data_IF_760233108127
#
_entry.id   IF_760233108127
#
_cell.length_a   1.000
_cell.length_b   1.000
_cell.length_c   1.000
_cell.angle_alpha   90.00
_cell.angle_beta   90.00
_cell.angle_gamma   90.00
#
_symmetry.space_group_name_H-M   'P 1'
#
loop_
_entity.id
_entity.type
_entity.pdbx_description
1 polymer ?
#
# COMPACT_ATOMS: atom_id res chain seq x y z
N UNK A 1 18.88 6.63 -2.66
CA UNK A 1 17.94 6.89 -4.13
C UNK A 1 16.70 7.13 -3.72
N UNK A 2 16.10 7.97 -4.79
CA UNK A 2 15.14 8.97 -4.60
C UNK A 2 13.90 8.01 -5.00
N UNK A 3 12.62 7.87 -4.42
CA UNK A 3 11.70 7.06 -4.64
C UNK A 3 10.48 8.01 -5.27
N UNK A 4 10.78 7.49 -6.25
CA UNK A 4 9.63 8.28 -7.78
C UNK A 4 8.03 8.64 -6.73
N UNK A 5 7.48 9.81 -6.74
CA UNK A 5 6.01 10.19 -7.14
C UNK A 5 5.46 9.63 -7.67
N UNK A 6 3.89 9.64 -7.86
CA UNK A 6 2.96 9.16 -8.38
C UNK A 6 2.87 9.97 -10.10
N UNK A 7 3.14 10.89 -9.93
CA UNK A 7 3.24 12.19 -11.13
C UNK A 7 5.34 11.64 -11.70
N UNK A 8 5.84 11.71 -11.09
CA UNK A 8 7.18 11.53 -11.55
C UNK A 8 7.11 9.77 -11.94
N UNK A 9 6.47 8.83 -11.81
CA UNK A 9 6.39 7.17 -12.19
C UNK A 9 5.42 7.53 -13.68
N UNK A 10 4.50 8.40 -13.36
CA UNK A 10 3.57 8.84 -14.96
C UNK A 10 4.30 9.60 -16.16
N UNK A 11 5.42 10.66 -15.47
CA UNK A 11 6.09 11.16 -16.59
C UNK A 11 7.48 10.17 -17.05
N UNK A 12 7.98 9.60 -16.49
CA UNK A 12 8.79 8.31 -16.56
C UNK A 12 8.31 7.35 -17.94
N UNK A 13 7.08 6.84 -17.24
CA UNK A 13 6.16 6.28 -18.32
C UNK A 13 6.09 6.65 -19.69
N UNK A 14 5.86 7.97 -19.78
CA UNK A 14 5.09 8.49 -21.12
C UNK A 14 6.85 8.71 -21.86
N UNK A 15 7.55 9.12 -21.11
CA UNK A 15 8.96 9.52 -22.02
C UNK A 15 9.59 8.12 -22.27
N UNK A 16 9.25 6.67 -22.06
CA UNK A 16 9.43 5.47 -21.99
C UNK A 16 8.90 5.32 -23.63
N UNK A 17 7.32 5.40 -23.34
CA UNK A 17 6.17 5.34 -24.79
C UNK A 17 7.18 6.21 -25.33
N UNK A 18 7.42 7.10 -25.54
CA UNK A 18 7.31 8.10 -26.59
C UNK A 18 9.08 7.80 -27.29
N UNK A 19 10.30 7.03 -26.23
CA UNK A 19 10.85 6.40 -26.97
C UNK A 19 10.76 4.51 -27.49
N UNK A 20 9.92 4.01 -27.14
CA UNK A 20 9.68 3.07 -27.57
C UNK A 20 8.56 2.84 -29.07
N UNK A 21 9.30 1.62 -29.89
CA UNK A 21 8.79 1.62 -31.10
C UNK A 21 7.78 -0.01 -30.62
N UNK A 22 6.44 0.17 -31.07
CA UNK A 22 5.74 -0.48 -30.65
C UNK A 22 5.57 -1.63 -29.26
N UNK A 23 6.26 -0.64 -28.41
CA UNK A 23 6.20 -1.33 -26.55
C UNK A 23 7.79 -1.93 -26.68
N UNK A 24 8.19 -2.19 -27.40
CA UNK A 24 9.67 -2.54 -27.49
C UNK A 24 10.56 -1.18 -27.12
N UNK A 25 12.12 -1.20 -26.23
CA UNK A 25 12.90 -0.42 -25.94
C UNK A 25 13.99 -1.34 -25.87
N UNK A 26 14.97 -0.65 -26.97
CA UNK A 26 16.13 -0.81 -27.71
C UNK A 26 17.07 -1.25 -26.52
N UNK A 27 18.29 -1.80 -26.71
CA UNK A 27 19.55 -1.99 -25.62
C UNK A 27 20.08 -0.80 -25.19
N UNK A 28 19.79 -0.56 -24.00
CA UNK A 28 20.08 0.88 -23.17
C UNK A 28 19.38 1.99 -22.81
N UNK A 29 18.32 2.56 -23.45
CA UNK A 29 17.19 3.14 -23.13
C UNK A 29 17.04 3.22 -21.79
N UNK A 30 16.47 1.97 -21.45
CA UNK A 30 16.23 2.09 -19.72
C UNK A 30 17.86 2.98 -19.22
N UNK A 31 18.88 2.60 -19.39
CA UNK A 31 19.63 3.34 -18.66
C UNK A 31 20.17 4.75 -18.83
N UNK A 32 20.11 5.38 -20.13
CA UNK A 32 20.15 6.13 -20.29
C UNK A 32 18.92 7.31 -19.88
N UNK A 33 18.06 6.77 -19.85
CA UNK A 33 16.57 8.03 -19.43
C UNK A 33 16.69 7.56 -18.07
N UNK A 34 17.37 6.72 -17.68
CA UNK A 34 17.46 6.39 -15.88
C UNK A 34 18.71 7.81 -15.27
N UNK A 35 19.69 7.65 -16.09
CA UNK A 35 20.57 8.69 -16.20
C UNK A 35 20.27 10.17 -16.41
N UNK A 36 19.23 10.36 -17.16
CA UNK A 36 18.85 11.80 -17.77
C UNK A 36 17.64 12.18 -16.48
N UNK A 37 17.18 11.40 -16.21
CA UNK A 37 15.54 11.47 -15.19
C UNK A 37 16.33 11.08 -13.54
N UNK A 38 17.75 10.78 -13.37
CA UNK A 38 17.91 10.63 -12.02
C UNK A 38 17.68 9.83 -11.16
N UNK A 39 17.13 9.05 -11.83
CA UNK A 39 16.11 7.54 -10.92
C UNK A 39 17.58 6.07 -11.24
N UNK A 40 17.01 5.41 -10.37
CA UNK A 40 17.50 4.18 -10.41
C UNK A 40 17.14 3.02 -11.75
N UNK A 41 17.63 2.68 -12.20
CA UNK A 41 17.60 2.06 -13.39
C UNK A 41 16.46 0.72 -13.31
N UNK A 42 16.92 -0.18 -12.02
CA UNK A 42 16.41 -0.93 -11.36
C UNK A 42 14.43 -0.15 -11.33
N UNK A 43 14.44 0.80 -11.13
CA UNK A 43 12.97 1.96 -10.49
C UNK A 43 12.28 1.86 -12.17
N UNK A 44 13.11 2.39 -12.93
CA UNK A 44 12.53 2.53 -14.78
C UNK A 44 12.21 1.26 -14.85
N UNK A 45 13.26 0.68 -15.31
CA UNK A 45 12.37 -0.99 -15.60
C UNK A 45 11.72 -1.48 -14.75
N UNK A 46 11.10 -1.08 -13.49
CA UNK A 46 9.77 -1.57 -12.96
C UNK A 46 8.89 -1.00 -13.58
N UNK A 47 9.16 0.28 -13.54
CA UNK A 47 7.96 1.20 -14.10
C UNK A 47 7.22 0.99 -15.31
N UNK A 48 8.32 0.20 -16.10
CA UNK A 48 7.75 0.55 -17.42
C UNK A 48 7.10 -1.68 -17.85
N UNK A 49 7.76 -2.39 -16.55
CA UNK A 49 6.69 -3.72 -16.80
C UNK A 49 5.56 -3.08 -16.38
N UNK A 50 5.54 -2.79 -14.99
CA UNK A 50 4.49 -1.86 -14.60
C UNK A 50 3.14 -1.31 -15.80
N UNK A 51 3.84 -0.62 -16.04
CA UNK A 51 2.70 0.14 -17.30
C UNK A 51 2.40 -1.21 -18.81
N UNK A 52 3.36 -1.69 -18.79
CA UNK A 52 3.07 -2.84 -19.91
C UNK A 52 1.73 -3.99 -19.27
N UNK A 53 1.98 -4.25 -18.18
CA UNK A 53 0.81 -4.81 -17.52
C UNK A 53 -0.40 -4.38 -17.24
N UNK A 54 -0.34 -2.67 -17.01
CA UNK A 54 -1.51 -1.99 -16.60
C UNK A 54 -2.09 -1.48 -17.60
N UNK A 55 -1.47 -1.73 -19.33
CA UNK A 55 -1.99 -1.41 -20.26
C UNK A 55 -3.12 -2.40 -21.15
N UNK A 56 -4.36 -1.89 -21.01
CA UNK A 56 -5.47 -2.43 -21.58
C UNK A 56 -5.75 -1.78 -23.04
N UNK A 57 -6.18 -2.24 -23.50
CA UNK A 57 -6.63 -1.82 -25.35
C UNK A 57 -7.32 -0.74 -25.72
N UNK A 58 -7.79 -0.42 -24.97
CA UNK A 58 -7.99 1.10 -24.72
C UNK A 58 -8.22 1.66 -23.20
N UNK A 59 -7.21 1.31 -22.22
CA UNK A 59 -6.77 1.91 -21.05
C UNK A 59 -5.89 2.47 -21.04
N UNK A 60 -5.32 3.73 -20.50
CA UNK A 60 -4.34 4.35 -19.76
C UNK A 60 -3.69 3.57 -18.87
N UNK A 61 -2.40 3.28 -18.74
CA UNK A 61 -1.31 2.58 -17.88
C UNK A 61 -1.65 3.16 -16.77
N UNK A 62 -1.51 2.73 -15.57
CA UNK A 62 -1.53 2.69 -14.13
C UNK A 62 -0.33 2.78 -13.62
N UNK A 63 0.65 3.98 -13.36
CA UNK A 63 1.99 3.18 -12.68
C UNK A 63 2.28 3.81 -11.58
N UNK A 64 1.00 3.90 -10.83
CA UNK A 64 1.48 4.29 -9.32
C UNK A 64 2.01 3.98 -8.71
N UNK A 65 2.39 4.19 -7.68
CA UNK A 65 2.71 3.05 -6.22
C UNK A 65 2.39 1.89 -5.81
N UNK A 66 2.76 1.09 -5.68
CA UNK A 66 1.88 0.32 -4.86
C UNK A 66 2.45 -0.06 -3.12
N UNK A 67 3.29 1.10 -3.04
CA UNK A 67 4.21 0.81 -1.53
C UNK A 67 2.57 1.39 -0.56
N UNK A 68 1.68 1.71 -0.88
CA UNK A 68 0.73 2.19 0.04
C UNK A 68 -0.44 0.63 0.25
N UNK A 69 -0.46 0.48 -1.09
CA UNK A 69 -1.48 -0.89 -0.93
C UNK A 69 -0.85 -2.23 -0.58
N UNK A 70 0.32 -2.69 -0.15
CA UNK A 70 1.00 -3.69 0.62
C UNK A 70 1.01 -3.23 2.09
N UNK A 71 0.88 -2.14 2.79
CA UNK A 71 0.43 -2.27 4.16
C UNK A 71 -0.67 -2.34 4.54
N UNK A 72 -0.58 -3.62 5.31
CA UNK A 72 -2.23 -4.20 6.18
C UNK A 72 -2.90 -2.97 6.87
N UNK A 73 -4.39 -3.03 6.35
CA UNK A 73 -5.34 -1.83 6.60
C UNK A 73 -4.90 -1.65 8.32
N UNK A 74 -4.53 -0.97 8.65
CA UNK A 74 -4.93 -1.14 10.65
C UNK A 74 -6.81 -0.87 10.99
N UNK A 75 -6.78 -1.66 11.57
CA UNK A 75 -8.35 -1.66 12.19
C UNK A 75 -9.04 -0.56 12.38
N UNK A 76 -9.83 0.14 12.09
CA UNK A 76 -10.26 1.08 12.84
C UNK A 76 -10.86 0.88 14.09
N UNK A 77 -10.73 1.93 15.04
CA UNK A 77 -11.11 2.21 15.90
C UNK A 77 -12.48 1.62 16.51
N UNK A 78 -13.36 1.83 15.62
CA UNK A 78 -14.88 2.41 15.61
C UNK A 78 -15.06 0.26 15.21
N UNK A 79 -14.53 -0.13 14.44
CA UNK A 79 -14.62 -1.65 14.13
C UNK A 79 -14.17 -2.46 15.34
N UNK A 80 -13.09 -2.57 15.78
CA UNK A 80 -12.52 -2.62 17.25
C UNK A 80 -13.81 -2.46 18.28
N UNK A 81 -14.46 -1.61 18.76
CA UNK A 81 -15.41 -1.11 19.39
C UNK A 81 -16.68 -1.89 19.31
N UNK A 82 -16.92 -2.33 18.07
CA UNK A 82 -18.08 -2.89 17.47
C UNK A 82 -18.27 -4.81 17.67
N UNK A 83 -16.43 -5.40 17.74
CA UNK A 83 -16.55 -6.35 17.68
C UNK A 83 -16.64 -6.77 19.60
N UNK A 84 -16.05 -5.70 20.39
CA UNK A 84 -15.82 -5.99 21.60
C UNK A 84 -17.22 -5.61 22.24
N UNK A 85 -18.35 -4.68 21.25
CA UNK A 85 -20.05 -4.81 22.00
C UNK A 85 -20.60 -5.98 21.22
N UNK A 86 -19.95 -6.94 20.52
CA UNK A 86 -20.60 -7.88 20.01
C UNK A 86 -20.57 -8.97 21.45
N UNK A 87 -19.20 -9.05 22.32
CA UNK A 87 -18.96 -10.01 23.20
C UNK A 87 -19.86 -9.92 24.73
N UNK A 88 -20.54 -10.80 24.95
CA UNK A 88 -21.46 -11.17 26.00
C UNK A 88 -20.38 -10.25 26.95
N UNK A 89 -21.47 -9.94 28.04
CA UNK A 89 -20.72 -8.77 29.05
C UNK A 89 -20.18 -9.85 30.22
N UNK A 90 -20.15 -10.49 30.21
CA UNK A 90 -19.32 -11.63 31.06
C UNK A 90 -18.06 -11.82 30.75
N UNK A 91 -17.87 -11.96 29.19
CA UNK A 91 -16.64 -12.47 28.56
C UNK A 91 -16.01 -11.26 28.42
N UNK A 92 -16.19 -10.23 28.70
CA UNK A 92 -15.56 -9.10 28.34
C UNK A 92 -14.79 -8.63 29.73
N UNK A 93 -14.98 -9.51 30.87
CA UNK A 93 -14.45 -8.84 32.02
C UNK A 93 -12.86 -9.87 32.13
N UNK A 94 -12.56 -10.47 31.22
CA UNK A 94 -11.21 -11.97 31.38
C UNK A 94 -10.99 -10.90 29.89
N UNK A 95 -9.86 -10.22 29.97
CA UNK A 95 -8.55 -9.64 29.20
C UNK A 95 -8.30 -10.81 27.86
N UNK A 96 -7.95 -12.19 28.20
CA UNK A 96 -7.92 -12.85 27.34
C UNK A 96 -8.97 -13.79 26.96
N UNK A 97 -10.19 -13.83 27.56
CA UNK A 97 -11.49 -14.34 26.71
C UNK A 97 -11.65 -13.23 25.62
N UNK A 98 -11.53 -12.08 25.87
CA UNK A 98 -12.06 -10.47 24.95
C UNK A 98 -10.96 -10.21 23.92
N UNK A 99 -9.67 -10.78 24.39
CA UNK A 99 -8.75 -10.96 22.96
C UNK A 99 -8.98 -11.66 22.09
N UNK A 100 -9.62 -13.32 22.41
CA UNK A 100 -9.93 -14.37 21.83
C UNK A 100 -11.01 -14.20 21.07
N UNK A 101 -11.89 -13.88 21.57
CA UNK A 101 -13.44 -13.61 21.09
C UNK A 101 -13.35 -12.67 19.81
N UNK A 102 -12.54 -11.34 20.25
CA UNK A 102 -12.34 -9.52 19.07
C UNK A 102 -11.17 -10.33 18.33
N UNK A 103 -10.38 -11.56 18.64
CA UNK A 103 -8.86 -11.79 17.65
C UNK A 103 -8.05 -10.42 17.06
N UNK A 104 -8.05 -9.46 18.74
CA UNK A 104 -7.25 -8.48 18.55
C UNK A 104 -6.18 -8.70 19.85
N UNK A 105 -5.24 -7.92 19.54
CA UNK A 105 -3.84 -8.29 20.56
C UNK A 105 -4.35 -7.48 22.00
N UNK A 106 -3.39 -7.84 23.04
CA UNK A 106 -3.54 -7.84 24.09
C UNK A 106 -3.42 -6.04 24.36
N UNK A 107 -2.31 -5.65 23.14
CA UNK A 107 -2.27 -4.24 22.66
C UNK A 107 -3.36 -3.22 22.70
N UNK A 108 -3.44 -3.71 21.58
CA UNK A 108 -5.27 -3.01 21.58
C UNK A 108 -6.09 -2.86 22.55
N UNK A 109 -6.37 -3.75 23.15
CA UNK A 109 -7.19 -3.40 24.40
C UNK A 109 -6.94 -2.38 25.19
N UNK A 110 -5.63 -2.44 25.94
CA UNK A 110 -4.99 -2.04 26.48
C UNK A 110 -4.97 -0.50 25.64
N UNK A 111 -4.74 -0.38 24.53
CA UNK A 111 -4.98 1.05 24.10
C UNK A 111 -6.13 1.30 24.20
N UNK A 112 -7.46 0.74 23.45
CA UNK A 112 -9.17 1.16 23.78
C UNK A 112 -9.25 1.54 25.52
N UNK A 113 -8.53 1.04 26.24
CA UNK A 113 -9.15 1.48 27.62
C UNK A 113 -8.57 2.64 27.57
N UNK A 114 -6.88 2.69 27.51
CA UNK A 114 -6.33 4.02 27.89
C UNK A 114 -6.88 5.53 27.06
N UNK A 115 -7.36 5.19 25.74
CA UNK A 115 -8.09 6.15 25.32
C UNK A 115 -9.57 6.39 25.32
N UNK A 116 -9.83 5.48 26.35
CA UNK A 116 -11.67 5.82 26.75
C UNK A 116 -12.51 4.87 25.93
N UNK A 117 -12.60 4.25 25.07
CA UNK A 117 -13.19 3.74 24.54
C UNK A 117 -13.68 2.23 24.96
N UNK A 118 -13.26 2.04 26.03
CA UNK A 118 -13.15 0.89 26.72
C UNK A 118 -13.36 1.23 28.65
N UNK A 119 -14.55 1.36 29.14
CA UNK A 119 -13.82 1.43 30.61
C UNK A 119 -12.97 0.58 31.16
N UNK A 120 -11.78 0.88 31.44
CA UNK A 120 -11.11 0.17 33.05
C UNK A 120 -11.94 -0.43 33.96
N UNK A 121 -11.86 -1.59 34.01
CA UNK A 121 -12.24 -2.38 35.06
C UNK A 121 -11.38 -2.33 36.38
#
# INVERSE_FOLDING_TARGET
MKQASDEERQAIWETLLSYSNRGRLDHGDITWIADQLHFGRKAVSRIWHQGLESMGPRQAATVKSRASAQRRKRVGRRDLCQRVSEVPIGDRKNQVTLQLATNTSCYLIQQLIKEGYLRAR
#
